data_IF_067986239034
#
_entry.id   IF_067986239034
#
_cell.length_a   1.000
_cell.length_b   1.000
_cell.length_c   1.000
_cell.angle_alpha   90.00
_cell.angle_beta   90.00
_cell.angle_gamma   90.00
#
_symmetry.space_group_name_H-M   'P 1'
#
loop_
_entity.id
_entity.type
_entity.pdbx_description
1 polymer ?
#
# COMPACT_ATOMS: atom_id res chain seq x y z
N UNK A 1 -9.74 -2.74 12.86
CA UNK A 1 -10.44 -1.81 12.53
C UNK A 1 -11.01 -1.82 11.28
N UNK A 2 -12.24 -2.40 10.81
CA UNK A 2 -12.31 -2.06 9.31
C UNK A 2 -13.50 -1.41 8.91
N UNK A 3 -13.07 -0.29 7.73
CA UNK A 3 -13.54 0.50 7.62
C UNK A 3 -13.59 0.27 5.63
N UNK A 4 -14.78 0.04 4.88
CA UNK A 4 -14.27 0.04 3.36
C UNK A 4 -16.08 0.01 2.94
N UNK A 5 -16.06 0.30 1.90
CA UNK A 5 -16.96 0.71 0.99
C UNK A 5 -17.93 -0.98 0.72
N UNK A 6 -18.96 -0.70 0.19
CA UNK A 6 -20.39 -1.70 0.08
C UNK A 6 -21.07 -1.40 -1.23
N UNK A 7 -20.87 -2.41 -1.96
CA UNK A 7 -22.06 -2.19 -2.93
C UNK A 7 -23.75 -2.40 -2.11
N UNK A 8 -24.46 -1.67 -3.10
CA UNK A 8 -25.71 -0.91 -2.59
C UNK A 8 -26.48 -2.21 -2.84
N UNK A 9 -26.19 -3.34 -3.58
CA UNK A 9 -26.97 -4.80 -4.06
C UNK A 9 -26.36 -5.51 -3.12
N UNK A 10 -25.79 -5.35 -1.95
CA UNK A 10 -25.54 -6.54 -0.82
C UNK A 10 -26.84 -6.84 -0.35
N UNK A 11 -26.50 -8.34 -0.41
CA UNK A 11 -28.11 -8.78 0.29
C UNK A 11 -28.57 -8.65 1.66
N UNK A 12 -27.43 -8.61 2.86
CA UNK A 12 -27.44 -8.59 3.80
C UNK A 12 -27.60 -6.98 4.41
N UNK A 13 -27.70 -5.75 3.63
CA UNK A 13 -27.74 -4.94 3.58
C UNK A 13 -29.45 -4.54 3.67
N UNK A 14 -29.74 -3.15 4.86
CA UNK A 14 -31.23 -2.90 4.75
C UNK A 14 -31.42 -1.88 3.77
N UNK A 15 -32.25 -2.83 2.90
CA UNK A 15 -32.73 -2.37 1.66
C UNK A 15 -33.63 -0.90 1.73
N UNK A 16 -34.37 -0.83 2.63
CA UNK A 16 -35.20 0.56 2.49
C UNK A 16 -34.51 1.61 3.20
N UNK A 17 -33.12 1.42 3.55
CA UNK A 17 -32.28 2.82 4.28
C UNK A 17 -31.40 2.90 3.34
N UNK A 18 -31.03 1.88 1.97
CA UNK A 18 -29.98 1.71 1.02
C UNK A 18 -31.44 2.81 -0.02
N UNK A 19 -32.61 2.30 -0.51
CA UNK A 19 -33.10 3.10 -0.82
C UNK A 19 -33.67 4.36 -0.59
N UNK A 20 -33.35 4.98 0.06
CA UNK A 20 -33.49 6.31 0.54
C UNK A 20 -33.09 7.44 -0.10
N UNK A 21 -33.42 8.56 -0.78
CA UNK A 21 -32.84 9.65 -1.54
C UNK A 21 -32.23 10.21 -0.56
N UNK A 22 -30.83 10.30 -0.68
CA UNK A 22 -29.98 11.91 0.42
C UNK A 22 -29.83 12.36 -0.55
N UNK A 23 -29.78 13.54 -0.02
CA UNK A 23 -29.70 15.38 -0.33
C UNK A 23 -28.14 15.58 -0.36
N UNK A 24 -27.24 16.54 -1.15
CA UNK A 24 -26.32 16.48 -1.51
C UNK A 24 -26.06 16.98 0.04
N UNK A 25 -24.58 16.91 0.57
CA UNK A 25 -24.21 17.07 1.92
C UNK A 25 -25.33 16.34 3.19
N UNK A 26 -26.20 16.20 2.71
CA UNK A 26 -26.90 14.80 3.65
C UNK A 26 -25.91 13.41 4.27
N UNK A 27 -25.84 13.39 5.63
CA UNK A 27 -25.12 12.10 6.00
C UNK A 27 -26.65 10.81 6.96
N UNK A 28 -27.19 10.04 6.10
CA UNK A 28 -27.65 8.97 6.94
C UNK A 28 -26.83 8.11 7.21
N UNK A 29 -27.10 7.43 8.25
CA UNK A 29 -26.52 6.21 8.86
C UNK A 29 -27.71 5.37 9.47
N UNK A 30 -27.40 4.01 9.58
CA UNK A 30 -28.48 3.28 10.30
C UNK A 30 -27.16 2.08 11.06
N UNK A 31 -27.16 1.67 12.26
CA UNK A 31 -26.60 0.85 13.03
C UNK A 31 -27.28 -0.46 13.02
N UNK A 32 -26.70 -1.62 12.87
CA UNK A 32 -26.99 -2.77 13.27
C UNK A 32 -26.01 -3.59 14.12
N UNK A 33 -26.06 -3.70 14.97
CA UNK A 33 -25.20 -4.35 16.41
C UNK A 33 -23.89 -3.53 16.27
N UNK A 34 -23.10 -4.08 16.33
CA UNK A 34 -21.85 -3.70 16.30
C UNK A 34 -21.34 -2.97 14.36
N UNK A 35 -21.88 -3.19 13.59
CA UNK A 35 -21.50 -2.44 11.89
C UNK A 35 -23.14 -1.67 11.78
N UNK A 36 -22.01 -0.20 11.83
CA UNK A 36 -22.82 1.05 11.30
C UNK A 36 -22.58 1.34 9.51
N UNK A 37 -23.67 1.47 8.80
CA UNK A 37 -23.82 1.49 7.67
C UNK A 37 -23.51 3.29 7.39
N UNK A 38 -23.43 3.83 6.46
CA UNK A 38 -23.43 5.12 6.32
C UNK A 38 -23.39 5.39 4.95
N UNK A 39 -24.46 6.09 4.43
CA UNK A 39 -24.45 6.46 3.19
C UNK A 39 -24.09 7.97 2.96
N UNK A 40 -23.28 8.08 2.32
CA UNK A 40 -22.55 9.81 1.91
C UNK A 40 -22.82 9.48 0.20
N UNK A 41 -23.37 10.86 -0.12
CA UNK A 41 -23.35 11.48 -1.50
C UNK A 41 -24.49 10.21 -2.13
N UNK A 42 -24.62 10.47 -3.19
CA UNK A 42 -25.11 9.76 -4.43
C UNK A 42 -25.32 8.01 -4.17
N UNK A 43 -23.89 8.10 -4.19
CA UNK A 43 -23.45 6.74 -4.19
C UNK A 43 -22.41 5.68 -3.69
N UNK A 44 -21.89 6.33 -2.51
CA UNK A 44 -21.02 5.86 -1.46
C UNK A 44 -21.06 5.35 -0.31
N UNK A 45 -21.60 3.82 -0.08
CA UNK A 45 -22.17 3.40 1.19
C UNK A 45 -20.60 3.10 1.83
N UNK A 46 -20.61 2.86 3.29
CA UNK A 46 -19.18 3.29 4.29
C UNK A 46 -19.56 1.99 5.14
N UNK A 47 -18.91 0.92 5.57
CA UNK A 47 -19.21 -0.20 6.82
C UNK A 47 -18.43 0.26 7.78
N UNK A 48 -18.54 0.99 8.89
CA UNK A 48 -17.47 0.63 9.99
C UNK A 48 -18.37 0.00 11.74
N UNK A 49 -16.94 -0.54 12.05
CA UNK A 49 -17.40 -2.01 12.63
C UNK A 49 -17.21 -1.06 14.73
N UNK A 50 -16.96 0.38 14.91
CA UNK A 50 -16.40 0.55 16.40
C UNK A 50 -16.69 1.55 16.28
N UNK A 51 -17.10 2.66 15.46
CA UNK A 51 -17.46 4.05 15.58
C UNK A 51 -18.64 5.02 16.02
N UNK A 52 -19.24 5.59 16.64
CA UNK A 52 -20.27 6.51 16.78
C UNK A 52 -20.57 6.87 15.94
N UNK A 53 -21.46 7.48 15.06
CA UNK A 53 -21.68 8.46 13.55
C UNK A 53 -21.60 9.62 14.25
N UNK A 54 -19.97 10.41 14.55
CA UNK A 54 -19.97 11.61 14.65
C UNK A 54 -19.74 12.40 12.95
N UNK A 55 -20.07 13.50 13.04
CA UNK A 55 -19.42 14.42 12.63
C UNK A 55 -18.50 15.42 12.47
N UNK A 56 -17.36 15.70 11.45
CA UNK A 56 -16.40 16.71 12.22
C UNK A 56 -16.18 17.41 10.91
N UNK A 57 -15.63 18.85 11.65
CA UNK A 57 -15.29 19.85 10.39
C UNK A 57 -13.89 19.17 9.74
N UNK A 58 -14.15 19.03 8.25
CA UNK A 58 -12.97 18.97 7.71
C UNK A 58 -12.35 19.57 6.51
N UNK A 59 -11.40 20.66 6.72
CA UNK A 59 -10.87 21.34 6.27
C UNK A 59 -9.77 21.30 5.23
N UNK A 60 -10.84 21.20 3.74
CA UNK A 60 -9.80 21.47 2.78
C UNK A 60 -8.71 22.56 2.24
N UNK A 61 -8.09 22.29 1.02
CA UNK A 61 -7.09 23.23 0.73
C UNK A 61 -7.62 24.45 0.87
N UNK A 62 -9.19 24.43 0.69
CA UNK A 62 -10.15 25.57 -0.28
C UNK A 62 -11.52 25.71 0.69
N UNK A 63 -11.61 25.02 0.96
CA UNK A 63 -13.12 24.99 1.74
C UNK A 63 -13.43 24.56 2.83
N UNK A 64 -14.06 24.29 4.07
CA UNK A 64 -14.88 23.69 4.92
C UNK A 64 -15.67 22.72 4.74
N UNK A 65 -15.47 21.77 4.54
CA UNK A 65 -16.86 20.50 4.53
C UNK A 65 -16.83 19.92 5.63
N UNK A 66 -17.88 19.72 5.93
CA UNK A 66 -18.77 18.94 6.94
C UNK A 66 -18.67 17.42 6.47
N UNK A 67 -18.22 16.58 7.44
CA UNK A 67 -18.06 14.91 6.81
C UNK A 67 -18.08 14.01 7.77
N UNK A 68 -18.82 12.85 7.89
CA UNK A 68 -18.65 11.83 9.00
C UNK A 68 -17.32 11.56 9.29
N UNK A 69 -16.36 11.27 10.52
CA UNK A 69 -15.25 10.29 10.72
C UNK A 69 -15.30 9.35 9.97
N UNK A 70 -16.10 8.55 9.53
CA UNK A 70 -16.22 7.30 8.78
C UNK A 70 -15.68 7.81 7.33
N UNK A 71 -16.27 8.79 6.97
CA UNK A 71 -15.73 9.13 5.51
C UNK A 71 -14.34 9.60 5.39
N UNK A 72 -14.25 10.36 5.84
CA UNK A 72 -12.53 10.73 7.12
C UNK A 72 -11.67 9.38 6.85
N UNK A 73 -11.74 8.61 7.92
CA UNK A 73 -11.08 7.38 8.10
C UNK A 73 -10.95 6.52 6.81
N UNK A 74 -11.94 6.33 5.83
CA UNK A 74 -11.73 5.99 4.87
C UNK A 74 -11.01 6.16 3.84
N UNK A 75 -11.16 7.74 3.61
CA UNK A 75 -10.54 8.99 2.55
C UNK A 75 -8.81 8.43 3.24
N UNK A 76 -8.62 8.52 4.48
CA UNK A 76 -6.87 8.57 4.84
C UNK A 76 -6.89 7.48 4.81
N UNK A 77 -7.31 6.18 4.22
CA UNK A 77 -6.76 4.59 4.88
C UNK A 77 -6.54 4.79 3.31
N UNK A 78 -7.47 4.66 2.77
CA UNK A 78 -7.59 3.49 1.21
C UNK A 78 -6.55 4.32 0.38
N UNK A 79 -5.71 5.69 0.15
CA UNK A 79 -4.97 6.06 -0.95
C UNK A 79 -3.42 5.35 -0.62
N UNK A 80 -3.30 4.89 0.66
CA UNK A 80 -1.78 4.19 1.27
C UNK A 80 -1.89 3.29 0.24
N UNK A 81 -2.72 1.98 0.02
CA UNK A 81 -2.22 1.09 -1.30
C UNK A 81 -2.15 1.52 -3.04
N UNK A 82 -2.95 2.66 -3.11
CA UNK A 82 -2.96 3.32 -4.34
C UNK A 82 -1.56 3.91 -4.65
N UNK A 83 -1.47 4.25 -3.47
CA UNK A 83 0.33 4.84 -3.42
C UNK A 83 1.27 4.02 -3.88
N UNK A 84 1.63 2.83 -3.51
CA UNK A 84 2.33 2.25 -3.11
C UNK A 84 2.80 1.08 -4.62
N UNK A 85 1.04 0.94 -5.29
CA UNK A 85 1.13 0.55 -6.61
C UNK A 85 1.55 1.16 -7.41
N UNK A 86 1.27 2.72 -7.23
CA UNK A 86 2.05 3.90 -8.11
C UNK A 86 3.59 3.91 -8.31
N UNK A 87 4.09 3.95 -6.87
CA UNK A 87 5.66 3.93 -6.89
C UNK A 87 6.26 2.43 -7.64
N UNK A 88 5.20 1.53 -7.24
CA UNK A 88 6.21 0.14 -7.96
C UNK A 88 5.91 0.29 -9.28
N UNK A 89 4.40 0.60 -10.02
CA UNK A 89 4.53 0.52 -11.61
C UNK A 89 5.50 2.00 -11.90
N UNK A 90 6.22 2.65 -11.66
CA UNK A 90 7.28 3.16 -12.12
C UNK A 90 8.36 3.29 -11.64
N UNK A 91 8.95 2.06 -11.54
CA UNK A 91 10.06 0.74 -11.38
C UNK A 91 10.30 0.12 -12.59
N UNK A 92 11.58 0.85 -13.22
CA UNK A 92 11.67 -0.14 -14.69
C UNK A 92 11.87 -1.58 -14.85
N UNK A 93 12.08 -2.16 -13.82
CA UNK A 93 11.89 -3.40 -13.86
C UNK A 93 10.63 -4.12 -14.24
N UNK A 94 9.74 -3.70 -14.32
CA UNK A 94 8.06 -4.19 -14.30
C UNK A 94 8.10 -4.55 -16.01
N UNK A 95 8.99 -4.08 -17.25
CA UNK A 95 9.42 -4.06 -18.47
C UNK A 95 9.82 -5.02 -19.06
N UNK A 96 10.71 -5.92 -18.21
CA UNK A 96 12.20 -6.06 -18.41
C UNK A 96 12.36 -7.75 -19.24
N UNK A 97 10.89 -9.07 -18.92
CA UNK A 97 10.55 -9.42 -19.16
C UNK A 97 8.95 -10.28 -19.31
N UNK A 98 9.42 -11.42 -20.66
CA UNK A 98 7.31 -12.10 -20.86
C UNK A 98 7.12 -13.05 -19.91
N UNK A 99 8.30 -13.82 -19.15
CA UNK A 99 7.92 -15.25 -18.41
C UNK A 99 7.85 -14.55 -17.26
N UNK A 100 6.67 -15.39 -16.74
CA UNK A 100 5.44 -14.44 -15.60
C UNK A 100 6.68 -15.33 -14.25
N UNK A 101 7.25 -16.06 -13.96
CA UNK A 101 8.18 -15.94 -12.80
C UNK A 101 8.97 -15.31 -12.86
N UNK A 102 9.31 -14.83 -13.77
CA UNK A 102 10.95 -13.84 -14.14
C UNK A 102 10.31 -12.76 -13.60
N UNK A 103 8.62 -12.13 -14.06
CA UNK A 103 8.15 -10.62 -14.04
C UNK A 103 7.55 -10.71 -12.25
N UNK A 104 7.12 -12.13 -11.60
CA UNK A 104 6.88 -12.36 -10.08
C UNK A 104 8.01 -11.98 -9.77
N UNK A 105 9.37 -12.47 -9.31
CA UNK A 105 10.57 -12.61 -8.91
C UNK A 105 11.29 -10.74 -9.01
N UNK A 106 11.14 -10.10 -9.80
CA UNK A 106 10.83 -9.06 -10.26
C UNK A 106 10.41 -7.71 -9.24
N UNK A 107 9.05 -7.72 -9.36
CA UNK A 107 8.00 -7.77 -8.50
C UNK A 107 8.02 -7.74 -7.09
N UNK A 108 8.27 -8.80 -6.96
CA UNK A 108 8.71 -9.18 -5.18
C UNK A 108 9.87 -8.55 -4.92
N UNK A 109 11.26 -8.28 -5.74
CA UNK A 109 12.69 -7.78 -5.42
C UNK A 109 12.01 -6.18 -5.15
N UNK A 110 11.29 -5.47 -6.20
CA UNK A 110 10.88 -4.10 -6.44
C UNK A 110 10.19 -4.03 -4.75
N UNK A 111 9.25 -4.25 -4.73
CA UNK A 111 8.17 -4.70 -3.32
C UNK A 111 9.03 -4.44 -2.23
N UNK A 112 10.02 -5.45 -1.88
CA UNK A 112 11.08 -5.37 -0.73
C UNK A 112 11.83 -4.34 -0.52
N UNK A 113 11.98 -3.96 -1.89
CA UNK A 113 13.28 -1.93 -2.00
C UNK A 113 12.09 -1.47 -1.76
N UNK A 114 11.01 -1.11 -1.67
CA UNK A 114 10.87 0.04 -1.61
C UNK A 114 9.83 -0.14 -0.36
N UNK A 115 9.21 -1.31 0.30
CA UNK A 115 9.53 -1.70 1.59
C UNK A 115 10.76 -1.07 2.68
N UNK A 116 11.53 -1.60 2.29
CA UNK A 116 12.97 -1.16 3.33
C UNK A 116 13.38 0.22 3.23
N UNK A 117 12.78 0.67 1.85
CA UNK A 117 12.87 2.28 1.96
C UNK A 117 12.13 3.11 2.54
N UNK A 118 10.59 2.15 3.11
CA UNK A 118 10.24 3.34 3.92
C UNK A 118 10.34 2.65 5.67
N UNK A 119 10.92 1.58 5.76
CA UNK A 119 11.45 1.43 6.83
C UNK A 119 12.70 2.82 7.34
N UNK A 120 13.70 2.84 6.31
CA UNK A 120 14.86 3.48 6.46
C UNK A 120 14.47 4.75 6.65
N UNK A 121 13.59 5.64 5.70
CA UNK A 121 12.76 6.75 5.97
C UNK A 121 12.30 6.96 7.53
N UNK A 122 11.52 5.81 8.14
CA UNK A 122 11.19 6.37 9.62
C UNK A 122 12.26 6.02 10.47
N UNK A 123 12.97 5.24 10.52
CA UNK A 123 14.24 5.28 11.30
C UNK A 123 14.89 6.52 11.33
N UNK A 124 15.37 6.92 9.94
CA UNK A 124 15.82 8.11 9.99
C UNK A 124 15.34 9.29 10.48
N UNK A 125 14.08 9.51 9.97
CA UNK A 125 13.04 10.40 10.56
C UNK A 125 12.94 10.51 12.43
N UNK A 126 13.14 8.96 12.84
CA UNK A 126 12.99 9.13 14.58
C UNK A 126 14.30 9.80 14.88
N UNK A 127 15.35 9.71 14.42
CA UNK A 127 16.85 9.87 14.25
C UNK A 127 17.25 11.42 14.10
N UNK A 128 15.69 12.52 13.60
CA UNK A 128 15.98 13.53 12.98
C UNK A 128 17.05 13.44 12.00
N UNK A 129 17.63 12.58 10.89
CA UNK A 129 18.49 12.81 9.97
C UNK A 129 17.87 13.06 8.58
N UNK A 130 18.38 13.54 7.54
CA UNK A 130 18.39 13.80 6.68
C UNK A 130 18.01 12.36 5.60
N UNK A 131 16.66 12.31 5.70
CA UNK A 131 15.98 11.26 4.83
C UNK A 131 16.16 11.29 3.01
N UNK A 132 16.62 10.26 2.89
CA UNK A 132 17.47 9.79 1.45
C UNK A 132 16.69 9.88 0.47
N UNK A 133 16.12 9.82 -0.91
CA UNK A 133 15.54 10.00 -2.15
C UNK A 133 15.46 8.02 -2.26
N UNK A 134 14.45 7.42 -3.14
CA UNK A 134 13.99 6.67 -3.42
C UNK A 134 15.77 5.87 -4.58
N UNK A 135 15.73 6.66 -5.28
CA UNK A 135 16.87 6.45 -6.26
C UNK A 135 18.83 6.25 -5.52
N UNK A 136 18.63 7.26 -4.81
CA UNK A 136 19.66 7.19 -3.87
C UNK A 136 19.91 5.88 -3.07
N UNK A 137 19.19 5.73 -2.20
CA UNK A 137 19.22 4.51 -1.66
C UNK A 137 19.22 3.08 -2.14
N UNK A 138 18.11 3.39 -3.81
CA UNK A 138 18.64 1.93 -4.60
C UNK A 138 20.13 1.64 -4.97
N UNK A 139 20.44 2.65 -5.46
CA UNK A 139 21.87 2.86 -6.01
C UNK A 139 22.72 2.61 -4.57
N UNK A 140 22.99 3.29 -3.23
CA UNK A 140 23.46 2.39 -1.97
C UNK A 140 23.28 1.18 -1.91
N UNK A 141 22.21 0.30 -1.93
CA UNK A 141 22.24 -0.44 -1.94
C UNK A 141 22.58 -1.45 -3.38
N UNK A 142 23.16 -1.15 -4.44
CA UNK A 142 23.38 -2.37 -5.58
C UNK A 142 24.96 -2.02 -5.37
N UNK A 143 25.57 -0.55 -4.17
CA UNK A 143 26.65 -0.66 -4.58
C UNK A 143 26.94 -1.62 -2.95
N UNK A 144 26.26 -1.69 -1.79
CA UNK A 144 26.55 -2.56 -1.02
C UNK A 144 26.51 -4.33 -1.26
N UNK A 145 25.76 -4.52 -2.20
CA UNK A 145 25.08 -5.63 -2.80
C UNK A 145 26.20 -5.84 -3.18
N UNK A 146 27.09 -5.13 -4.53
CA UNK A 146 28.28 -5.68 -5.37
C UNK A 146 29.94 -6.24 -4.26
N UNK A 147 29.84 -4.98 -2.75
CA UNK A 147 30.94 -5.33 -2.28
C UNK A 147 30.98 -6.71 -1.20
N UNK A 148 29.59 -6.33 -1.15
CA UNK A 148 29.11 -8.16 -0.41
C UNK A 148 29.88 -9.05 -1.49
N UNK A 149 29.12 -9.22 -2.49
CA UNK A 149 29.39 -9.74 -3.71
C UNK A 149 31.11 -10.04 -4.00
N UNK A 150 31.69 -9.28 -3.72
CA UNK A 150 32.91 -9.35 -4.20
C UNK A 150 33.65 -9.71 -2.65
N UNK A 151 34.23 -9.83 -1.52
CA UNK A 151 34.08 -9.73 0.16
C UNK A 151 33.63 -11.70 0.08
N UNK A 152 32.58 -11.93 -0.65
CA UNK A 152 32.19 -13.83 -1.05
C UNK A 152 33.27 -14.28 -1.47
N UNK A 153 33.29 -13.87 -2.73
CA UNK A 153 33.80 -14.24 -4.00
C UNK A 153 35.39 -14.16 -3.67
N UNK A 154 36.30 -13.56 -2.92
CA UNK A 154 37.25 -13.42 -2.57
C UNK A 154 37.51 -14.32 -1.36
N UNK A 155 36.56 -14.78 -0.53
CA UNK A 155 36.35 -15.80 0.77
C UNK A 155 36.19 -17.35 -0.33
N UNK A 156 35.46 -17.20 -1.29
CA UNK A 156 35.37 -18.24 -2.01
C UNK A 156 36.93 -18.84 -3.06
N UNK A 157 37.64 -17.51 -3.38
CA UNK A 157 39.35 -17.86 -3.81
C UNK A 157 40.08 -18.63 -2.85
N UNK A 158 39.75 -18.95 -1.77
CA UNK A 158 40.92 -19.24 -1.23
C UNK A 158 40.29 -20.54 -0.66
N UNK A 159 39.22 -21.26 -1.03
CA UNK A 159 38.58 -22.79 -0.81
C UNK A 159 38.45 -23.05 -1.86
N UNK A 160 39.07 -23.86 -3.12
CA UNK A 160 38.38 -24.89 -3.46
C UNK A 160 38.59 -24.78 -5.41
N UNK A 161 39.85 -25.32 -5.93
CA UNK A 161 39.66 -25.69 -7.77
C UNK A 161 39.39 -27.13 -7.57
N UNK A 162 37.98 -27.39 -7.29
CA UNK A 162 37.09 -28.42 -7.21
C UNK A 162 35.69 -27.93 -8.01
N UNK A 163 34.73 -27.47 -8.18
CA UNK A 163 33.31 -27.22 -8.19
C UNK A 163 33.14 -26.71 -9.54
N UNK A 164 33.89 -27.55 -10.65
CA UNK A 164 33.11 -27.49 -11.62
C UNK A 164 32.48 -28.59 -12.42
N UNK A 165 31.46 -29.21 -11.55
CA UNK A 165 30.91 -30.10 -12.81
C UNK A 165 29.38 -30.54 -12.56
N UNK A 166 28.42 -28.92 -12.16
CA UNK A 166 27.05 -29.04 -12.13
C UNK A 166 26.24 -27.82 -13.28
N UNK A 167 26.60 -27.45 -14.40
CA UNK A 167 26.13 -27.03 -15.00
C UNK A 167 25.69 -27.37 -16.33
N UNK A 168 26.99 -28.70 -16.87
CA UNK A 168 26.88 -29.47 -18.06
C UNK A 168 25.71 -30.54 -18.01
N UNK A 169 24.84 -31.09 -16.76
CA UNK A 169 23.64 -31.91 -16.82
C UNK A 169 22.09 -31.45 -17.60
N UNK A 170 21.93 -29.74 -17.67
CA UNK A 170 20.77 -29.36 -18.00
C UNK A 170 20.68 -28.47 -19.49
N UNK A 171 21.07 -28.86 -20.28
CA UNK A 171 20.81 -28.97 -21.57
C UNK A 171 20.45 -29.52 -22.17
#
# INVERSE_FOLDING_TARGET
>A
MCVGTVQANWPDLPKDFMNQPVRASEINFKRTNQVLVLKWTWEINILKTKHLPTVSDHTTRTEKKYKSDSVINYTKIMPGFDLNDQIITYNPFHRKTVKCLKKLAFHHITLCVVQAHILHKRVEKQRQRKVMGIEQFMCQLCKALSQERRALASAEGEVAPHVEQFVDDIS
#
